data_IF_372093366743
#
_entry.id   IF_372093366743
#
_cell.length_a   1.000
_cell.length_b   1.000
_cell.length_c   1.000
_cell.angle_alpha   90.00
_cell.angle_beta   90.00
_cell.angle_gamma   90.00
#
_symmetry.space_group_name_H-M   'P 1'
#
loop_
_entity.id
_entity.type
_entity.pdbx_description
1 polymer ?
#
# COMPACT_ATOMS: atom_id res chain seq x y z
N UNK A 1 -2.48 -2.95 11.04
CA UNK A 1 -2.54 -3.67 10.29
C UNK A 1 -4.44 -3.79 9.77
N UNK A 2 -4.77 -3.75 8.39
CA UNK A 2 -5.86 -4.17 8.20
C UNK A 2 -7.11 -5.01 8.78
N UNK A 3 -6.32 -6.40 9.31
CA UNK A 3 -6.88 -7.19 10.29
C UNK A 3 -6.89 -6.52 11.57
N UNK A 4 -6.38 -5.88 12.08
CA UNK A 4 -6.76 -5.35 12.87
C UNK A 4 -8.45 -4.35 13.56
N UNK A 5 -8.51 -4.11 12.14
CA UNK A 5 -10.18 -3.39 12.21
C UNK A 5 -11.02 -4.39 12.12
N UNK A 6 -10.94 -5.49 10.93
CA UNK A 6 -11.94 -6.41 10.21
C UNK A 6 -11.44 -7.74 10.90
N UNK A 7 -10.93 -7.92 11.94
CA UNK A 7 -11.08 -9.44 12.81
C UNK A 7 -10.91 -9.05 14.28
N UNK A 8 -11.08 -10.18 14.77
CA UNK A 8 -10.75 -10.26 16.29
C UNK A 8 -9.48 -10.20 16.56
N UNK A 9 -8.80 -9.70 17.41
CA UNK A 9 -7.22 -9.64 18.24
C UNK A 9 -6.88 -10.86 17.63
N UNK A 10 -5.64 -10.98 17.07
CA UNK A 10 -4.45 -12.07 16.66
C UNK A 10 -3.45 -11.92 17.26
N UNK A 11 -2.84 -12.65 18.21
CA UNK A 11 -1.53 -12.88 18.84
C UNK A 11 -1.02 -12.85 18.25
N UNK A 12 0.52 -12.56 18.27
CA UNK A 12 2.15 -12.79 17.71
C UNK A 12 2.18 -14.19 17.67
N UNK A 13 2.26 -14.20 17.16
CA UNK A 13 2.73 -15.95 16.57
C UNK A 13 4.12 -16.05 16.12
N UNK A 14 5.16 -17.33 16.68
CA UNK A 14 6.59 -17.45 16.12
C UNK A 14 7.48 -16.10 15.70
N UNK A 15 6.97 -15.81 17.31
CA UNK A 15 8.46 -14.55 17.92
C UNK A 15 9.36 -15.25 18.64
N UNK A 16 9.38 -16.61 18.59
CA UNK A 16 11.00 -17.36 19.10
C UNK A 16 11.93 -17.47 17.30
N UNK A 17 11.51 -17.13 16.01
CA UNK A 17 11.91 -17.24 14.98
C UNK A 17 12.52 -15.58 15.07
N UNK A 18 12.38 -14.91 15.51
CA UNK A 18 13.03 -13.54 15.60
C UNK A 18 14.21 -13.57 16.34
N UNK A 19 14.35 -14.46 17.84
CA UNK A 19 15.43 -14.73 18.26
C UNK A 19 16.06 -15.76 17.59
N UNK A 20 15.97 -17.07 16.86
CA UNK A 20 16.74 -18.40 16.63
C UNK A 20 17.28 -17.49 14.86
N UNK A 21 16.85 -16.81 14.50
CA UNK A 21 16.95 -16.74 13.32
C UNK A 21 17.52 -14.76 12.74
N UNK A 22 17.81 -14.52 14.25
CA UNK A 22 18.79 -13.03 14.23
C UNK A 22 17.54 -12.22 13.08
N UNK A 23 16.22 -12.37 13.02
CA UNK A 23 15.38 -11.15 12.41
C UNK A 23 15.03 -10.06 12.80
N UNK A 24 15.73 -8.81 11.58
CA UNK A 24 15.45 -7.41 12.15
C UNK A 24 13.93 -7.23 11.83
N UNK A 25 13.24 -6.56 12.34
CA UNK A 25 11.66 -6.25 12.33
C UNK A 25 11.42 -4.94 12.72
N UNK A 26 11.47 -3.60 11.53
CA UNK A 26 11.30 -2.25 11.90
C UNK A 26 10.04 -1.83 11.62
N UNK A 27 9.11 -1.05 12.15
CA UNK A 27 8.46 -0.11 11.39
C UNK A 27 8.47 1.04 11.43
N UNK A 28 8.02 1.18 10.37
CA UNK A 28 7.98 3.23 9.92
C UNK A 28 6.44 3.22 9.07
N UNK A 29 6.74 4.43 9.39
CA UNK A 29 5.70 5.74 8.94
C UNK A 29 6.16 6.27 7.45
N UNK A 30 5.65 6.33 6.63
CA UNK A 30 5.90 6.99 5.49
C UNK A 30 6.54 8.23 5.33
N UNK A 31 5.22 8.92 6.13
CA UNK A 31 5.32 10.54 6.63
C UNK A 31 6.68 10.84 7.43
N UNK A 32 6.72 10.13 8.38
CA UNK A 32 7.73 10.13 8.85
C UNK A 32 9.27 9.86 8.27
N UNK A 33 9.23 9.11 7.25
CA UNK A 33 10.54 9.17 6.71
C UNK A 33 10.85 10.21 5.12
N UNK A 34 9.69 9.91 4.64
CA UNK A 34 9.15 11.42 4.08
C UNK A 34 10.47 12.56 3.77
N UNK A 35 10.85 13.51 4.13
CA UNK A 35 11.74 14.75 4.32
C UNK A 35 12.81 14.32 3.94
N UNK A 36 13.58 12.67 4.45
CA UNK A 36 14.63 12.63 3.89
C UNK A 36 15.06 12.47 2.89
N UNK A 37 13.86 10.84 1.94
CA UNK A 37 13.23 10.17 0.93
C UNK A 37 13.04 11.18 -0.71
N UNK A 38 12.32 12.41 -0.07
CA UNK A 38 11.57 12.90 -1.09
C UNK A 38 12.07 13.29 -1.85
N UNK A 39 13.53 13.90 -1.94
CA UNK A 39 14.41 14.56 -3.45
C UNK A 39 14.52 13.22 -4.35
N UNK A 40 15.25 11.78 -3.71
CA UNK A 40 15.41 10.58 -4.55
C UNK A 40 14.23 10.02 -4.98
N UNK A 41 13.11 9.87 -4.15
CA UNK A 41 12.29 9.42 -5.01
C UNK A 41 11.47 10.46 -6.44
N UNK A 42 11.08 11.35 -6.15
CA UNK A 42 10.73 11.95 -7.06
C UNK A 42 12.49 12.00 -8.25
N UNK A 43 13.62 11.91 -7.80
CA UNK A 43 14.20 11.92 -9.20
C UNK A 43 13.92 10.37 -9.76
N UNK A 44 14.12 9.57 -9.01
CA UNK A 44 14.32 8.34 -9.81
C UNK A 44 12.95 7.66 -10.39
N UNK A 45 11.75 7.60 -9.66
CA UNK A 45 10.86 7.00 -9.45
C UNK A 45 10.39 7.44 -10.98
N UNK A 46 9.69 8.64 -10.87
CA UNK A 46 9.37 9.00 -12.31
C UNK A 46 9.80 8.82 -13.51
N UNK A 47 11.26 8.34 -13.28
CA UNK A 47 11.99 8.12 -14.33
C UNK A 47 12.01 6.37 -15.29
N UNK A 48 12.00 5.86 -14.30
CA UNK A 48 11.81 4.49 -14.29
C UNK A 48 10.28 4.26 -14.86
N UNK A 49 9.24 5.03 -14.35
CA UNK A 49 7.96 4.97 -15.21
C UNK A 49 7.85 5.36 -16.40
N UNK A 50 8.51 6.34 -17.08
CA UNK A 50 8.02 6.82 -18.09
C UNK A 50 9.11 5.52 -19.27
N UNK A 51 10.56 5.17 -18.51
CA UNK A 51 11.21 4.48 -19.33
C UNK A 51 10.24 3.17 -19.63
N UNK A 52 9.23 2.86 -18.98
CA UNK A 52 9.05 1.22 -18.49
C UNK A 52 9.50 0.11 -17.61
N UNK A 53 10.15 0.91 -17.29
CA UNK A 53 11.33 -0.12 -16.44
C UNK A 53 11.04 -0.80 -15.15
N UNK A 54 10.00 0.32 -14.61
CA UNK A 54 8.34 0.08 -13.40
C UNK A 54 6.99 0.59 -14.02
N UNK A 55 6.42 -0.98 -13.96
CA UNK A 55 5.19 -1.13 -14.43
C UNK A 55 4.88 -1.32 -12.98
N UNK A 56 3.37 -0.32 -13.32
CA UNK A 56 2.33 0.09 -12.07
C UNK A 56 0.91 -0.57 -12.85
N UNK A 57 -0.10 -0.67 -12.18
CA UNK A 57 -1.15 -1.82 -12.24
C UNK A 57 -2.47 -1.22 -11.37
N UNK A 58 -3.49 -0.51 -11.97
CA UNK A 58 -4.35 0.12 -11.21
C UNK A 58 -5.88 -0.21 -11.80
N UNK A 59 -7.09 -0.26 -10.79
CA UNK A 59 -8.03 -0.85 -10.73
C UNK A 59 -9.09 0.55 -10.56
N UNK A 60 -9.56 1.03 -11.85
CA UNK A 60 -10.07 2.44 -11.58
C UNK A 60 -11.80 1.98 -11.53
N UNK A 61 -12.51 2.95 -10.29
CA UNK A 61 -13.75 2.83 -10.15
C UNK A 61 -14.08 4.48 -10.44
N UNK A 62 -14.93 4.52 -11.61
CA UNK A 62 -15.52 5.75 -12.09
C UNK A 62 -16.68 6.32 -10.87
N UNK A 63 -16.92 7.46 -10.56
CA UNK A 63 -17.83 8.18 -10.02
C UNK A 63 -16.94 8.06 -8.09
N UNK A 64 -17.73 8.98 -7.94
CA UNK A 64 -17.55 9.08 -6.00
C UNK A 64 -18.40 8.14 -5.62
N UNK A 65 -19.40 7.80 -6.14
CA UNK A 65 -20.61 6.79 -5.56
C UNK A 65 -20.07 5.66 -5.58
N UNK A 66 -18.85 5.06 -6.51
CA UNK A 66 -18.39 3.99 -6.20
C UNK A 66 -17.10 3.36 -5.01
N UNK A 67 -16.77 4.99 -4.24
CA UNK A 67 -15.90 4.78 -3.50
C UNK A 67 -16.42 3.75 -2.35
N UNK A 68 -17.75 3.62 -1.57
CA UNK A 68 -17.92 2.25 -0.97
C UNK A 68 -17.52 1.33 -1.44
N UNK A 69 -17.94 0.75 -2.71
CA UNK A 69 -17.41 -0.80 -3.18
C UNK A 69 -16.04 -1.03 -3.06
N UNK A 70 -15.26 0.38 -3.93
CA UNK A 70 -13.91 0.50 -4.02
C UNK A 70 -13.21 -0.04 -2.61
N UNK A 71 -13.36 0.57 -1.39
CA UNK A 71 -13.04 0.61 -0.10
C UNK A 71 -13.16 -0.77 0.18
N UNK A 72 -14.03 -1.46 0.19
CA UNK A 72 -14.79 -2.79 0.43
C UNK A 72 -13.65 -3.69 -0.17
N UNK A 73 -13.68 -3.61 -1.46
CA UNK A 73 -12.71 -4.58 -2.18
C UNK A 73 -11.14 -4.74 -1.89
N UNK A 74 -10.52 -3.43 -1.21
CA UNK A 74 -9.65 -3.08 -0.60
C UNK A 74 -9.48 -4.21 0.62
N UNK A 75 -10.43 -3.97 1.47
CA UNK A 75 -10.38 -4.68 2.48
C UNK A 75 -10.99 -6.31 2.93
N UNK A 76 -11.37 -6.51 1.28
CA UNK A 76 -11.66 -8.14 1.36
C UNK A 76 -10.65 -8.72 0.17
N UNK A 77 -9.32 -8.07 -0.17
CA UNK A 77 -8.81 -8.17 -1.32
C UNK A 77 -8.83 -8.78 -2.19
N UNK A 78 -10.10 -7.93 -2.49
CA UNK A 78 -11.11 -8.51 -4.00
C UNK A 78 -10.55 -7.82 -5.43
N UNK A 79 -9.74 -6.79 -4.98
CA UNK A 79 -9.21 -5.78 -5.98
C UNK A 79 -8.02 -6.36 -6.85
N UNK A 80 -7.77 -5.51 -7.49
CA UNK A 80 -6.60 -5.60 -8.80
C UNK A 80 -5.38 -4.56 -8.89
N UNK A 81 -4.29 -4.45 -8.24
CA UNK A 81 -3.61 -3.35 -8.23
C UNK A 81 -4.49 -2.37 -7.24
N UNK A 82 -3.18 -1.00 -7.59
CA UNK A 82 -3.72 -0.09 -7.43
C UNK A 82 -5.31 0.45 -7.26
N UNK A 83 -6.46 0.50 -6.15
CA UNK A 83 -7.52 0.87 -6.30
C UNK A 83 -7.38 2.34 -6.14
N UNK A 84 -8.27 3.21 -7.27
CA UNK A 84 -8.56 4.43 -7.63
C UNK A 84 -9.78 4.70 -7.98
N UNK A 85 -10.29 5.70 -6.91
CA UNK A 85 -11.29 6.28 -7.47
C UNK A 85 -11.57 7.54 -8.40
N UNK A 86 -11.74 7.38 -9.57
CA UNK A 86 -11.72 8.64 -10.38
C UNK A 86 -13.24 9.50 -10.24
N UNK A 87 -13.41 10.53 -9.18
CA UNK A 87 -14.48 11.47 -8.97
C UNK A 87 -15.13 12.10 -10.33
N UNK A 88 -13.84 12.69 -11.10
CA UNK A 88 -14.46 13.43 -12.12
C UNK A 88 -13.24 13.12 -13.03
N UNK A 89 -13.74 13.28 -14.49
CA UNK A 89 -12.94 13.38 -15.85
C UNK A 89 -11.90 14.62 -15.58
N UNK A 90 -11.12 14.45 -16.42
CA UNK A 90 -9.90 15.55 -16.42
C UNK A 90 -10.67 16.31 -17.70
#
# INVERSE_FOLDING_TARGET
>A
MISGYNAAAYPIMNLMNVMTKEIKMYGFVMTSILPKYRSAFYTEIPALLASNELVFKEELTKGLEGAGEAILAVQKGTNSGKSVVVVADQ
#
